data_IF_812983070074
#
_entry.id   IF_812983070074
#
_cell.length_a   1.000
_cell.length_b   1.000
_cell.length_c   1.000
_cell.angle_alpha   90.00
_cell.angle_beta   90.00
_cell.angle_gamma   90.00
#
_symmetry.space_group_name_H-M   'P 1'
#
loop_
_entity.id
_entity.type
_entity.pdbx_description
1 polymer ?
#
# COMPACT_ATOMS: atom_id res chain seq x y z
N UNK A 1 1.88 25.40 -17.25
CA UNK A 1 0.76 24.71 -17.54
C UNK A 1 0.11 24.57 -16.12
N UNK A 2 -1.09 24.78 -15.58
CA UNK A 2 -1.02 24.17 -14.16
C UNK A 2 -2.10 22.31 -14.75
N UNK A 3 -1.65 21.92 -13.61
CA UNK A 3 -2.03 20.49 -13.88
C UNK A 3 -3.46 20.79 -13.40
N UNK A 4 -4.44 19.63 -13.46
CA UNK A 4 -5.70 19.40 -13.73
C UNK A 4 -5.49 18.30 -12.47
N UNK A 5 -6.19 17.90 -11.66
CA UNK A 5 -6.36 16.92 -10.56
C UNK A 5 -7.73 16.54 -10.53
N UNK A 6 -7.73 15.24 -10.47
CA UNK A 6 -9.22 14.68 -10.09
C UNK A 6 -9.04 13.67 -9.00
N UNK A 7 -10.08 13.91 -7.99
CA UNK A 7 -10.68 12.93 -7.14
C UNK A 7 -11.44 11.82 -7.50
N UNK A 8 -11.18 10.89 -7.53
CA UNK A 8 -12.11 9.90 -7.32
C UNK A 8 -12.80 9.95 -6.28
N UNK A 9 -14.40 9.70 -6.87
CA UNK A 9 -15.68 9.57 -5.97
C UNK A 9 -16.31 8.20 -6.17
N UNK A 10 -17.36 7.56 -5.28
CA UNK A 10 -17.95 6.88 -5.93
C UNK A 10 -18.64 6.67 -7.13
N UNK A 11 -19.13 7.97 -7.53
CA UNK A 11 -19.63 7.75 -9.15
C UNK A 11 -18.50 7.88 -10.29
N UNK A 12 -17.23 8.91 -10.08
CA UNK A 12 -16.60 8.32 -10.96
C UNK A 12 -15.30 7.18 -10.99
N UNK A 13 -15.55 6.76 -9.91
CA UNK A 13 -14.61 5.14 -9.99
C UNK A 13 -14.84 4.23 -10.70
N UNK A 14 -15.86 4.17 -11.46
CA UNK A 14 -16.28 3.16 -12.40
C UNK A 14 -15.80 3.40 -13.98
N UNK A 15 -16.38 4.93 -14.26
CA UNK A 15 -15.74 5.53 -16.07
C UNK A 15 -14.15 5.64 -15.72
N UNK A 16 -13.72 5.98 -14.53
CA UNK A 16 -12.11 6.38 -14.99
C UNK A 16 -11.30 5.44 -14.83
N UNK A 17 -10.13 5.77 -15.19
CA UNK A 17 -9.23 4.24 -15.18
C UNK A 17 -8.53 4.83 -13.41
N UNK A 18 -8.10 3.60 -12.97
CA UNK A 18 -7.04 3.62 -11.54
C UNK A 18 -5.17 3.59 -12.62
N UNK A 19 -4.75 4.63 -12.12
CA UNK A 19 -3.60 4.69 -12.78
C UNK A 19 -2.21 3.49 -12.53
N UNK A 20 -3.27 2.52 -11.66
CA UNK A 20 -2.26 1.53 -11.63
C UNK A 20 -2.76 0.34 -12.63
N UNK A 21 -1.89 -0.51 -13.51
CA UNK A 21 -2.02 -1.23 -14.56
C UNK A 21 -3.10 -1.03 -15.41
N UNK A 22 -3.06 0.31 -15.83
CA UNK A 22 -3.53 1.13 -16.78
C UNK A 22 -3.78 0.20 -18.26
N UNK A 23 -3.20 -0.65 -18.80
CA UNK A 23 -2.87 -0.94 -19.89
C UNK A 23 -2.26 -2.56 -19.88
N UNK A 24 -2.43 -3.18 -19.11
CA UNK A 24 -2.43 -4.92 -18.78
C UNK A 24 -3.59 -5.42 -18.59
N UNK A 25 -3.73 -5.58 -19.55
CA UNK A 25 -5.13 -7.20 -19.36
C UNK A 25 -5.13 -7.94 -18.66
N UNK A 26 -4.09 -8.97 -17.98
CA UNK A 26 -3.86 -9.82 -17.12
C UNK A 26 -4.22 -9.31 -15.62
N UNK A 27 -4.33 -7.49 -15.41
CA UNK A 27 -4.46 -7.24 -14.06
C UNK A 27 -6.04 -6.81 -14.00
N UNK A 28 -7.09 -7.16 -14.95
CA UNK A 28 -8.32 -6.31 -14.92
C UNK A 28 -9.38 -6.64 -13.75
N UNK A 29 -8.75 -8.08 -13.13
CA UNK A 29 -9.68 -8.37 -12.38
C UNK A 29 -9.47 -7.64 -10.86
N UNK A 30 -8.01 -7.44 -10.80
CA UNK A 30 -7.87 -6.60 -9.88
C UNK A 30 -7.50 -5.20 -9.71
N UNK A 31 -7.75 -4.80 -11.18
CA UNK A 31 -8.76 -3.56 -11.00
C UNK A 31 -10.49 -3.10 -10.53
N UNK A 32 -10.87 -4.52 -11.23
CA UNK A 32 -11.75 -4.00 -10.54
C UNK A 32 -12.42 -4.86 -9.22
N UNK A 33 -11.44 -5.30 -8.32
CA UNK A 33 -11.67 -5.62 -6.90
C UNK A 33 -11.12 -4.24 -6.36
N UNK A 34 -10.13 -3.35 -6.84
CA UNK A 34 -9.62 -2.24 -6.23
C UNK A 34 -10.81 -0.94 -6.30
N UNK A 35 -11.27 -1.09 -7.63
CA UNK A 35 -12.58 -0.41 -7.99
C UNK A 35 -13.83 -0.53 -6.76
N UNK A 36 -14.38 -1.94 -6.23
CA UNK A 36 -15.14 -2.44 -5.51
C UNK A 36 -14.59 -1.98 -3.90
N UNK A 37 -13.42 -2.34 -3.68
CA UNK A 37 -12.75 -1.70 -2.56
C UNK A 37 -12.85 -0.59 -2.10
N UNK A 38 -12.31 0.42 -3.52
CA UNK A 38 -12.29 2.20 -2.90
C UNK A 38 -13.79 2.69 -2.76
N UNK A 39 -14.65 2.51 -3.48
CA UNK A 39 -15.97 2.60 -3.24
C UNK A 39 -16.79 2.54 -1.83
N UNK A 40 -16.08 1.41 -0.96
CA UNK A 40 -16.81 1.42 0.25
C UNK A 40 -15.66 2.67 0.89
N UNK A 41 -14.14 2.93 0.95
CA UNK A 41 -13.35 3.34 1.18
C UNK A 41 -13.34 4.90 1.12
N UNK A 42 -14.01 5.30 0.01
CA UNK A 42 -14.46 6.96 -0.20
C UNK A 42 -15.25 7.63 1.11
N UNK A 43 -16.04 6.35 1.65
CA UNK A 43 -17.06 6.97 2.73
C UNK A 43 -16.48 7.39 4.24
N UNK A 44 -15.47 6.67 4.02
CA UNK A 44 -14.19 6.72 4.91
C UNK A 44 -13.30 7.78 5.53
N UNK A 45 -13.00 8.19 4.22
CA UNK A 45 -12.38 9.38 4.18
C UNK A 45 -11.59 8.90 3.21
N UNK A 46 -11.23 7.93 2.23
CA UNK A 46 -10.33 8.22 1.55
C UNK A 46 -10.21 8.80 0.21
N UNK A 47 -8.67 8.81 -0.31
CA UNK A 47 -8.51 9.58 -1.08
C UNK A 47 -7.73 8.92 -2.44
N UNK A 48 -8.21 9.13 -3.42
CA UNK A 48 -7.89 8.40 -4.75
C UNK A 48 -7.73 9.90 -5.99
N UNK A 49 -6.24 10.95 -5.67
CA UNK A 49 -6.13 11.81 -6.16
C UNK A 49 -5.19 11.39 -7.51
N UNK A 50 -5.53 11.83 -8.86
CA UNK A 50 -4.71 11.90 -9.68
C UNK A 50 -4.44 13.17 -10.66
N UNK A 51 -3.46 12.63 -11.57
CA UNK A 51 -3.68 13.57 -12.75
C UNK A 51 -5.01 13.21 -14.00
N UNK A 52 -5.76 14.58 -14.36
CA UNK A 52 -6.66 14.17 -15.67
C UNK A 52 -5.92 13.79 -16.78
N UNK A 53 -5.66 13.00 -16.91
CA UNK A 53 -4.75 12.35 -18.15
C UNK A 53 -4.58 11.12 -17.99
N UNK A 54 -4.34 10.48 -18.79
CA UNK A 54 -4.25 8.78 -19.38
C UNK A 54 -2.82 8.66 -18.79
N UNK A 55 -2.39 8.59 -17.35
CA UNK A 55 -0.71 8.21 -16.91
C UNK A 55 -1.08 7.59 -15.41
N UNK A 56 0.21 7.33 -15.07
CA UNK A 56 0.63 6.44 -13.78
C UNK A 56 0.62 7.76 -12.77
N UNK A 57 0.17 8.48 -12.63
CA UNK A 57 0.35 10.21 -11.82
C UNK A 57 -0.16 9.89 -10.59
N UNK A 58 -0.18 9.36 -9.76
CA UNK A 58 -1.38 9.64 -8.48
C UNK A 58 -0.91 9.73 -6.78
N UNK A 59 -1.81 9.88 -6.46
CA UNK A 59 -1.66 9.74 -4.50
C UNK A 59 -2.54 8.88 -4.13
N UNK A 60 -2.87 8.49 -3.51
CA UNK A 60 -3.91 7.52 -2.82
C UNK A 60 -3.90 7.61 -1.21
N UNK A 61 -4.05 8.29 -0.05
CA UNK A 61 -4.15 8.38 1.33
C UNK A 61 -5.60 8.23 1.44
N UNK A 62 -5.59 7.93 3.40
CA UNK A 62 -6.77 8.22 4.00
C UNK A 62 -6.70 8.37 5.54
N UNK A 63 -7.81 8.97 6.64
CA UNK A 63 -7.68 8.89 7.89
C UNK A 63 -6.60 7.74 8.45
N UNK A 64 -5.96 7.84 9.18
CA UNK A 64 -5.11 6.78 9.60
C UNK A 64 -5.75 5.57 10.72
N UNK A 65 -7.29 6.70 10.95
CA UNK A 65 -8.38 5.68 11.85
C UNK A 65 -8.91 4.21 11.55
N UNK A 66 -9.18 4.88 9.63
CA UNK A 66 -9.78 3.94 8.79
C UNK A 66 -8.98 3.12 7.86
N UNK A 67 -7.38 3.68 8.12
CA UNK A 67 -6.53 3.07 7.18
C UNK A 67 -6.42 1.43 7.52
N UNK A 68 -6.26 0.54 6.58
CA UNK A 68 -6.18 -0.81 6.84
C UNK A 68 -4.39 -1.28 7.19
N UNK A 69 -4.05 -0.54 7.75
CA UNK A 69 -2.40 -0.68 7.86
C UNK A 69 -2.45 -1.17 9.97
N UNK A 70 -1.80 -2.08 10.35
CA UNK A 70 -1.19 -1.78 11.71
C UNK A 70 -0.62 -0.92 12.10
N UNK A 71 -0.91 0.14 12.14
CA UNK A 71 -0.37 1.57 12.44
C UNK A 71 -1.45 2.28 13.43
N UNK A 72 -1.00 2.83 14.82
CA UNK A 72 -1.58 3.59 15.55
C UNK A 72 -1.18 5.15 15.76
N UNK A 73 -2.03 6.15 15.90
CA UNK A 73 -1.70 7.13 15.96
C UNK A 73 -3.01 8.20 16.20
N UNK A 74 -3.31 9.21 16.60
CA UNK A 74 -4.14 10.10 16.71
C UNK A 74 -4.50 10.95 15.57
N UNK A 75 -5.35 11.37 14.81
CA UNK A 75 -5.89 12.31 13.86
C UNK A 75 -4.98 12.39 12.94
N UNK A 76 -3.93 10.97 12.16
CA UNK A 76 -3.08 11.42 11.43
C UNK A 76 -3.60 10.84 10.00
N UNK A 77 -3.24 10.90 8.48
CA UNK A 77 -3.18 10.40 7.40
C UNK A 77 -1.96 9.42 6.99
N UNK A 78 -2.60 8.55 6.54
CA UNK A 78 -1.65 7.37 5.88
C UNK A 78 -1.47 7.38 4.42
N UNK A 79 -0.21 7.72 3.99
CA UNK A 79 -0.44 7.77 2.64
C UNK A 79 -0.39 6.18 2.09
N UNK A 80 -1.35 5.64 1.33
CA UNK A 80 -1.14 4.27 0.36
C UNK A 80 -0.17 4.38 -0.63
N UNK A 81 -0.03 5.13 -1.21
CA UNK A 81 0.66 4.99 -2.85
C UNK A 81 0.75 6.22 -3.48
N UNK A 82 1.96 6.54 -3.71
CA UNK A 82 2.40 7.97 -4.15
C UNK A 82 3.50 7.43 -5.48
N UNK A 83 2.79 7.66 -6.43
CA UNK A 83 3.32 7.10 -7.77
C UNK A 83 3.20 7.86 -9.17
N UNK A 84 4.66 8.35 -9.79
CA UNK A 84 4.24 8.82 -10.82
C UNK A 84 5.61 7.81 -12.09
N UNK A 85 4.84 7.58 -13.33
CA UNK A 85 5.99 6.96 -13.93
C UNK A 85 5.33 7.20 -15.60
N UNK A 86 6.81 6.87 -15.97
CA UNK A 86 6.38 6.80 -17.70
C UNK A 86 7.10 7.63 -18.17
N UNK A 87 6.64 8.87 -19.01
CA UNK A 87 6.52 9.89 -19.67
C UNK A 87 6.39 11.48 -18.46
N UNK A 88 5.56 10.65 -17.53
CA UNK A 88 5.47 11.58 -16.47
C UNK A 88 6.39 11.97 -15.75
N UNK A 89 7.51 11.39 -15.45
CA UNK A 89 8.71 11.41 -14.48
C UNK A 89 9.72 12.65 -14.87
N UNK A 90 9.88 13.34 -13.87
CA UNK A 90 11.60 14.40 -13.96
C UNK A 90 10.60 15.41 -14.33
N UNK A 91 9.23 15.77 -13.88
CA UNK A 91 8.19 16.70 -14.49
C UNK A 91 7.68 17.62 -12.98
N UNK A 92 8.31 16.69 -11.61
CA UNK A 92 7.58 17.85 -10.03
C UNK A 92 6.00 17.64 -9.94
N UNK A 93 5.55 16.33 -10.99
CA UNK A 93 4.40 15.88 -10.10
C UNK A 93 4.20 14.78 -8.86
N UNK A 94 5.19 14.59 -8.63
CA UNK A 94 5.09 13.73 -7.27
C UNK A 94 4.96 14.61 -6.29
N UNK A 95 5.68 15.71 -6.29
CA UNK A 95 5.86 17.52 -5.34
C UNK A 95 4.65 17.31 -5.25
N UNK A 96 4.32 18.02 -6.13
CA UNK A 96 2.51 18.27 -6.34
C UNK A 96 1.65 17.77 -5.67
N UNK A 97 1.37 16.17 -5.75
CA UNK A 97 0.55 15.40 -5.27
C UNK A 97 0.92 15.04 -4.03
N UNK A 98 1.67 15.35 -3.57
CA UNK A 98 2.53 15.34 -1.56
C UNK A 98 1.94 16.46 -1.35
N UNK A 99 2.47 17.65 -1.82
CA UNK A 99 1.91 18.74 -1.38
C UNK A 99 0.60 19.27 -1.21
N UNK A 100 -0.27 18.96 -2.00
CA UNK A 100 -1.83 18.86 -2.19
C UNK A 100 -2.10 18.01 -0.74
N UNK A 101 -1.56 16.64 -0.75
CA UNK A 101 -2.27 15.87 0.18
C UNK A 101 -1.90 16.62 1.61
N UNK A 102 -0.33 17.07 1.88
CA UNK A 102 -0.33 18.17 2.82
C UNK A 102 -1.33 18.79 2.98
N UNK A 103 -1.70 19.56 2.30
CA UNK A 103 -2.43 20.93 2.32
C UNK A 103 -3.81 20.59 3.06
N UNK A 104 -4.16 19.60 2.16
CA UNK A 104 -5.50 18.74 2.76
C UNK A 104 -5.69 18.24 3.97
N UNK A 105 -4.42 18.09 4.78
CA UNK A 105 -4.32 17.24 6.03
C UNK A 105 -4.26 18.20 6.78
N UNK A 106 -2.94 19.25 6.31
CA UNK A 106 -3.44 20.73 7.74
C UNK A 106 -4.93 21.50 7.31
N UNK A 107 -5.82 21.59 6.15
CA UNK A 107 -7.03 21.88 6.36
C UNK A 107 -8.24 21.43 6.77
N UNK A 108 -7.84 20.21 7.09
CA UNK A 108 -8.54 19.49 8.22
C UNK A 108 -8.10 19.09 9.67
N UNK A 109 -7.24 19.83 9.83
CA UNK A 109 -6.79 20.39 11.15
C UNK A 109 -5.95 18.50 11.54
N UNK A 110 -5.77 17.82 10.83
CA UNK A 110 -5.07 16.90 10.89
C UNK A 110 -3.53 16.61 11.70
N UNK A 111 -3.44 16.12 12.78
CA UNK A 111 -2.03 16.03 13.43
C UNK A 111 -0.52 16.02 12.45
N UNK A 112 -0.95 14.91 11.39
CA UNK A 112 0.18 14.83 10.60
C UNK A 112 0.08 13.55 9.68
N UNK A 113 0.65 13.71 8.34
CA UNK A 113 0.62 12.58 7.36
C UNK A 113 2.01 11.57 7.71
N UNK A 114 1.67 10.18 7.82
CA UNK A 114 2.73 9.22 7.33
C UNK A 114 2.30 8.08 6.76
N UNK A 115 3.70 7.46 6.06
CA UNK A 115 3.88 6.49 5.47
C UNK A 115 4.97 5.50 5.57
N UNK A 116 4.48 4.03 5.17
CA UNK A 116 5.52 3.00 5.18
C UNK A 116 6.30 3.37 4.26
N UNK A 117 7.55 2.79 4.86
CA UNK A 117 8.85 3.54 3.96
C UNK A 117 10.01 1.98 4.13
N UNK A 118 11.43 2.12 3.77
CA UNK A 118 12.08 1.21 4.51
C UNK A 118 13.15 1.86 4.01
N UNK A 119 14.47 1.53 5.37
CA UNK A 119 16.07 2.05 5.11
C UNK A 119 16.28 1.62 4.14
N UNK A 120 16.46 0.28 3.52
CA UNK A 120 16.99 0.28 2.21
C UNK A 120 15.83 0.06 1.35
N UNK A 121 16.07 0.55 0.21
CA UNK A 121 14.89 0.65 -1.22
C UNK A 121 14.55 -0.78 -1.30
N UNK A 122 13.33 -0.70 -1.08
CA UNK A 122 12.64 -2.07 -1.33
C UNK A 122 11.49 -1.56 -2.39
N UNK A 123 10.98 -3.16 -3.31
CA UNK A 123 9.91 -3.15 -4.25
C UNK A 123 8.55 -2.47 -3.62
N UNK A 124 7.80 -1.38 -4.13
CA UNK A 124 6.33 -1.72 -3.65
C UNK A 124 6.20 -0.68 -2.56
N UNK A 125 7.03 -0.14 -1.87
CA UNK A 125 7.31 0.84 -0.91
C UNK A 125 7.80 2.28 -1.45
N UNK A 126 7.43 3.08 -0.79
CA UNK A 126 7.68 4.76 -0.66
C UNK A 126 8.87 4.76 -0.50
N UNK A 127 9.64 5.53 -1.44
CA UNK A 127 11.40 6.05 -1.49
C UNK A 127 11.23 7.08 -0.18
N UNK A 128 12.01 6.94 1.36
CA UNK A 128 12.28 7.26 2.45
C UNK A 128 12.95 8.88 1.67
N UNK A 129 14.00 8.38 0.91
CA UNK A 129 14.60 9.82 0.50
C UNK A 129 14.06 11.00 -0.24
N UNK A 130 12.61 10.21 -0.81
CA UNK A 130 11.93 11.39 -1.06
C UNK A 130 10.99 12.19 0.06
N UNK A 131 10.33 11.29 0.61
CA UNK A 131 9.99 11.96 1.84
C UNK A 131 10.35 12.25 2.46
N UNK A 132 11.75 12.25 3.13
CA UNK A 132 12.89 13.19 3.83
C UNK A 132 13.46 14.29 3.21
N UNK A 133 12.98 14.78 1.95
CA UNK A 133 13.05 16.21 1.82
C UNK A 133 12.06 16.86 1.79
N UNK A 134 10.77 16.61 2.37
CA UNK A 134 10.05 16.76 2.28
C UNK A 134 9.41 17.25 4.22
N UNK A 135 10.75 17.24 5.02
CA UNK A 135 10.82 17.19 6.34
C UNK A 135 9.58 16.12 7.05
N UNK A 136 9.82 14.92 6.61
CA UNK A 136 8.91 13.32 6.96
C UNK A 136 10.22 12.87 8.07
N UNK A 137 10.11 12.48 9.20
CA UNK A 137 11.14 12.25 9.83
C UNK A 137 10.53 10.21 10.25
N UNK A 138 11.72 9.55 10.80
CA UNK A 138 11.58 8.23 10.94
C UNK A 138 10.58 8.21 12.75
N UNK A 139 9.81 7.99 12.31
CA UNK A 139 8.60 7.95 13.44
C UNK A 139 8.74 6.59 14.40
N UNK A 140 8.80 5.19 13.41
CA UNK A 140 9.13 4.09 14.47
C UNK A 140 10.16 2.96 13.28
N UNK A 141 10.27 1.89 13.66
CA UNK A 141 10.95 0.86 12.96
C UNK A 141 10.44 -0.18 13.28
N UNK A 142 10.36 -1.58 12.49
CA UNK A 142 10.19 -2.65 12.42
C UNK A 142 11.14 -3.70 11.77
N UNK A 143 11.07 -4.85 11.88
CA UNK A 143 12.25 -5.44 11.31
C UNK A 143 12.47 -5.96 10.09
N UNK A 144 13.13 -6.14 9.42
CA UNK A 144 13.17 -6.26 8.05
C UNK A 144 13.41 -4.68 7.50
N UNK A 145 14.39 -3.75 8.16
CA UNK A 145 14.45 -2.64 7.58
C UNK A 145 13.22 -1.94 7.44
N UNK A 146 11.65 -2.30 7.54
CA UNK A 146 10.88 -0.79 7.76
C UNK A 146 10.82 -0.16 8.71
N UNK A 147 10.44 1.14 7.61
CA UNK A 147 10.65 2.63 8.91
C UNK A 147 9.11 3.37 8.54
N UNK A 148 8.51 3.31 9.26
CA UNK A 148 6.96 4.65 9.77
C UNK A 148 7.73 5.76 9.73
N UNK A 149 7.60 6.78 8.24
CA UNK A 149 8.04 8.04 8.15
C UNK A 149 6.69 8.52 8.77
N UNK A 150 6.93 10.28 9.05
CA UNK A 150 5.65 10.92 9.19
C UNK A 150 6.31 12.15 9.46
N UNK A 151 5.44 13.03 8.81
CA UNK A 151 5.38 14.32 9.01
C UNK A 151 4.84 15.13 10.25
N UNK A 152 5.19 15.38 11.10
CA UNK A 152 4.25 15.66 12.37
C UNK A 152 4.02 17.56 12.02
N UNK A 153 2.51 18.06 12.49
CA UNK A 153 1.66 19.03 12.96
C UNK A 153 1.67 19.74 14.32
N UNK A 154 2.11 18.30 14.79
CA UNK A 154 1.39 19.09 16.35
C UNK A 154 2.51 18.35 17.49
N UNK A 155 3.55 17.69 17.10
CA UNK A 155 4.99 16.95 17.44
C UNK A 155 4.44 15.42 18.09
N UNK A 156 3.19 15.37 17.86
CA UNK A 156 2.96 13.59 18.05
C UNK A 156 3.32 12.89 17.14
N UNK A 157 3.73 11.77 17.43
CA UNK A 157 4.35 10.71 16.13
C UNK A 157 3.49 8.84 16.10
N UNK A 158 3.15 8.53 15.30
CA UNK A 158 2.46 7.53 15.00
C UNK A 158 3.33 6.15 15.26
N UNK A 159 3.08 4.91 15.35
CA UNK A 159 3.71 3.79 15.64
C UNK A 159 3.57 2.69 15.22
N UNK A 160 3.66 1.86 14.78
CA UNK A 160 3.13 0.53 14.43
C UNK A 160 2.79 -0.06 15.86
N UNK A 161 1.95 -0.44 15.32
CA UNK A 161 1.11 -1.40 16.41
C UNK A 161 2.29 -2.69 17.00
N UNK A 162 2.06 -3.07 18.24
CA UNK A 162 3.38 -3.45 18.37
C UNK A 162 3.37 -5.25 18.23
N UNK A 163 2.17 -5.92 18.28
CA UNK A 163 2.07 -7.29 17.67
C UNK A 163 2.54 -7.17 16.16
N UNK A 164 2.53 -6.16 15.32
CA UNK A 164 2.91 -6.03 14.17
C UNK A 164 4.60 -5.71 13.59
N UNK A 165 5.30 -5.64 14.80
CA UNK A 165 6.88 -6.24 14.80
C UNK A 165 7.26 -7.64 14.86
N UNK A 166 6.06 -8.46 14.89
CA UNK A 166 6.60 -9.85 15.21
C UNK A 166 7.26 -10.30 14.13
N UNK A 167 6.57 -9.80 13.27
CA UNK A 167 7.04 -10.82 11.55
C UNK A 167 6.63 -12.30 11.25
N UNK A 168 5.87 -13.12 12.31
CA UNK A 168 5.29 -14.35 12.76
C UNK A 168 4.03 -14.80 12.60
N UNK A 169 3.99 -16.17 12.33
CA UNK A 169 2.68 -16.26 12.64
C UNK A 169 2.42 -18.02 12.77
N UNK A 170 1.34 -18.36 13.37
CA UNK A 170 1.07 -19.66 14.27
C UNK A 170 1.14 -20.68 13.13
N UNK A 171 0.58 -20.67 11.72
CA UNK A 171 0.64 -21.55 10.99
C UNK A 171 2.45 -21.75 10.15
N UNK A 172 2.17 -23.28 9.94
CA UNK A 172 3.42 -23.59 9.56
C UNK A 172 3.22 -24.13 8.19
N UNK A 173 2.28 -23.92 7.02
CA UNK A 173 2.27 -23.79 6.08
C UNK A 173 2.39 -22.53 5.17
N UNK A 174 2.84 -23.01 4.12
CA UNK A 174 2.78 -21.63 3.24
C UNK A 174 1.85 -20.82 3.12
N UNK A 175 1.79 -19.30 4.04
CA UNK A 175 0.64 -18.55 3.86
C UNK A 175 1.09 -17.44 3.35
N UNK A 176 -0.02 -17.11 2.83
CA UNK A 176 0.07 -15.57 1.96
C UNK A 176 -1.21 -14.68 2.44
N UNK A 177 -0.76 -13.69 3.03
CA UNK A 177 -1.78 -12.58 3.09
C UNK A 177 -1.65 -11.30 2.10
N UNK A 178 -3.06 -11.67 1.81
CA UNK A 178 -3.38 -10.18 0.70
C UNK A 178 -4.78 -9.83 0.65
N UNK A 179 -4.35 -8.05 0.46
CA UNK A 179 -5.28 -7.17 0.45
C UNK A 179 -5.99 -6.83 -1.13
N UNK A 180 -6.84 -6.12 -1.16
CA UNK A 180 -7.75 -5.53 -1.96
C UNK A 180 -7.17 -3.74 -2.88
N UNK A 181 -6.79 -3.39 -1.90
CA UNK A 181 -5.97 -1.84 -2.27
C UNK A 181 -4.87 -1.62 -3.77
N UNK A 182 -4.10 -3.00 -3.78
CA UNK A 182 -3.33 -2.99 -4.79
C UNK A 182 -3.90 -3.86 -6.34
N UNK A 183 -4.27 -3.48 -7.41
CA UNK A 183 -4.53 -4.77 -8.88
C UNK A 183 -3.75 -5.40 -8.59
N UNK A 184 -2.34 -5.43 -8.78
CA UNK A 184 -1.53 -6.41 -8.91
C UNK A 184 -1.35 -7.75 -8.18
N UNK A 185 -1.77 -7.42 -7.10
CA UNK A 185 -2.06 -8.85 -6.06
C UNK A 185 -3.28 -9.84 -6.19
N UNK A 186 -4.25 -9.58 -6.93
CA UNK A 186 -5.28 -10.96 -7.38
C UNK A 186 -3.94 -11.49 -8.75
N UNK A 187 -3.57 -11.28 -9.72
CA UNK A 187 -2.71 -11.63 -10.78
C UNK A 187 -1.47 -12.44 -10.11
N UNK A 188 -0.98 -11.55 -9.11
CA UNK A 188 0.31 -12.44 -8.08
C UNK A 188 -0.40 -13.87 -7.26
N UNK A 189 -1.29 -13.34 -6.73
CA UNK A 189 -1.74 -14.39 -5.61
C UNK A 189 -2.40 -15.90 -6.70
N UNK A 190 -2.77 -15.76 -7.74
CA UNK A 190 -3.52 -16.49 -9.04
C UNK A 190 -1.52 -17.51 -9.22
N UNK A 191 -1.32 -16.65 -9.71
CA UNK A 191 -0.49 -17.57 -10.07
C UNK A 191 0.48 -18.38 -8.99
N UNK A 192 1.07 -17.97 -7.98
CA UNK A 192 1.21 -18.98 -7.03
C UNK A 192 0.12 -19.75 -6.55
N UNK A 193 -1.17 -19.53 -6.62
CA UNK A 193 -1.75 -20.45 -6.35
C UNK A 193 -1.73 -21.47 -7.38
N UNK A 194 -1.74 -21.47 -8.45
CA UNK A 194 -2.04 -22.56 -9.55
C UNK A 194 -0.43 -23.17 -9.38
N UNK A 195 0.27 -22.79 -9.29
CA UNK A 195 1.52 -23.40 -8.94
C UNK A 195 1.84 -24.42 -7.67
N UNK A 196 1.28 -24.19 -6.96
CA UNK A 196 0.70 -24.68 -5.59
C UNK A 196 0.11 -25.94 -6.01
N UNK A 197 -1.17 -26.08 -6.75
CA UNK A 197 -2.43 -26.84 -6.90
C UNK A 197 -1.05 -27.92 -7.72
N UNK A 198 -0.57 -27.20 -8.83
CA UNK A 198 0.02 -28.26 -9.95
C UNK A 198 1.18 -29.07 -8.94
N UNK A 199 1.65 -28.70 -8.10
CA UNK A 199 3.06 -29.20 -7.23
C UNK A 199 2.00 -30.27 -5.82
N UNK A 200 1.32 -30.02 -5.53
CA UNK A 200 0.62 -30.74 -4.35
C UNK A 200 1.44 -29.75 -3.08
N UNK A 201 1.67 -28.53 -3.17
CA UNK A 201 2.40 -27.32 -1.93
C UNK A 201 1.25 -27.29 -1.14
N UNK A 202 0.83 -27.38 -0.04
CA UNK A 202 0.18 -27.08 1.04
C UNK A 202 0.34 -25.31 0.58
N UNK A 203 -0.93 -24.66 0.36
CA UNK A 203 -0.98 -23.39 0.78
C UNK A 203 -2.17 -22.59 1.45
N UNK A 204 -2.01 -21.92 2.20
CA UNK A 204 -3.21 -20.96 2.70
C UNK A 204 -3.17 -19.58 1.93
N UNK A 205 -4.55 -19.30 1.29
CA UNK A 205 -4.21 -17.97 1.63
C UNK A 205 -4.96 -17.22 2.36
N UNK A 206 -4.78 -15.94 3.00
CA UNK A 206 -5.74 -14.83 3.73
C UNK A 206 -5.88 -13.62 3.34
N UNK A 207 -7.48 -13.44 2.99
CA UNK A 207 -7.55 -12.35 2.56
C UNK A 207 -7.55 -10.86 3.98
N UNK A 208 -7.24 -10.08 3.56
CA UNK A 208 -7.16 -8.97 4.59
C UNK A 208 -8.54 -8.08 4.54
N UNK A 209 -9.70 -8.42 4.79
CA UNK A 209 -10.76 -8.00 3.91
C UNK A 209 -12.03 -7.75 4.97
N UNK A 210 -11.23 -7.10 6.16
CA UNK A 210 -11.58 -5.66 7.23
C UNK A 210 -10.45 -5.16 8.07
N UNK A 211 -11.08 -4.24 8.24
CA UNK A 211 -10.51 -2.85 8.75
C UNK A 211 -9.55 -3.83 10.16
N UNK A 212 -10.69 -4.51 11.11
CA UNK A 212 -10.22 -5.15 12.23
C UNK A 212 -8.91 -5.94 11.91
N UNK A 213 -8.84 -7.15 10.81
CA UNK A 213 -7.69 -7.60 10.63
C UNK A 213 -7.00 -6.93 10.08
N UNK A 214 -6.65 -6.03 9.47
CA UNK A 214 -5.58 -5.16 9.03
C UNK A 214 -5.26 -4.56 9.83
N UNK A 215 -5.85 -3.93 11.32
CA UNK A 215 -5.18 -3.44 12.72
C UNK A 215 -4.28 -4.71 13.10
N UNK A 216 -4.64 -5.78 13.25
CA UNK A 216 -4.14 -6.82 13.71
C UNK A 216 -3.03 -7.51 13.19
N UNK A 217 -3.04 -6.76 12.13
CA UNK A 217 -1.69 -8.25 11.51
C UNK A 217 -0.75 -7.95 12.21
N UNK A 218 0.06 -9.02 12.06
CA UNK A 218 1.35 -9.27 13.01
C UNK A 218 3.00 -9.40 12.04
N UNK A 219 2.39 -8.32 11.27
CA UNK A 219 3.43 -7.30 10.51
C UNK A 219 3.03 -6.07 10.03
N UNK A 220 4.26 -5.38 8.94
CA UNK A 220 4.07 -3.76 8.86
C UNK A 220 3.78 -3.86 7.44
N UNK A 221 4.19 -4.55 6.22
CA UNK A 221 3.45 -4.50 4.88
C UNK A 221 2.10 -5.05 5.30
N UNK A 222 0.90 -4.17 5.31
CA UNK A 222 -0.20 -4.83 4.88
C UNK A 222 -1.23 -5.12 3.87
N UNK A 223 -0.55 -4.99 2.51
CA UNK A 223 -0.87 -5.05 1.10
C UNK A 223 -1.08 -6.46 0.94
N UNK A 224 0.49 -7.15 1.32
CA UNK A 224 0.68 -8.50 1.09
C UNK A 224 2.18 -9.00 1.32
N UNK A 225 1.99 -10.35 2.47
CA UNK A 225 3.23 -10.86 2.80
C UNK A 225 2.67 -12.26 3.04
N UNK A 226 4.05 -13.04 2.53
CA UNK A 226 4.62 -14.29 2.38
C UNK A 226 4.80 -15.05 3.74
N UNK A 227 4.72 -16.24 4.74
CA UNK A 227 5.10 -16.86 5.26
C UNK A 227 5.62 -18.32 5.00
N UNK A 228 6.32 -18.56 5.28
CA UNK A 228 6.50 -20.28 5.77
C UNK A 228 7.52 -20.68 6.89
N UNK A 229 7.04 -21.60 7.11
CA UNK A 229 6.98 -22.45 8.46
C UNK A 229 6.58 -21.56 9.63
N UNK A 230 5.79 -20.55 9.22
CA UNK A 230 5.50 -19.28 10.35
C UNK A 230 6.84 -18.53 10.65
N UNK A 231 7.68 -18.27 9.23
CA UNK A 231 8.53 -16.72 9.28
C UNK A 231 8.28 -15.63 8.16
N UNK A 232 7.89 -14.88 8.23
CA UNK A 232 8.59 -13.77 7.12
C UNK A 232 9.18 -14.08 6.27
N UNK A 233 8.97 -14.42 4.92
CA UNK A 233 9.68 -14.42 3.83
C UNK A 233 9.88 -13.14 2.90
N UNK A 234 8.57 -12.48 2.56
CA UNK A 234 8.47 -10.93 1.76
C UNK A 234 7.26 -10.87 1.68
N UNK A 235 7.52 -9.54 1.67
CA UNK A 235 6.11 -8.54 0.70
C UNK A 235 6.33 -8.55 -0.61
N UNK A 236 7.43 -8.63 -1.57
CA UNK A 236 7.45 -8.39 -2.49
C UNK A 236 6.46 -9.61 -3.50
N UNK A 237 5.41 -8.97 -4.56
CA UNK A 237 4.46 -9.60 -5.45
C UNK A 237 5.35 -10.72 -5.97
N UNK A 238 4.35 -11.73 -5.93
CA UNK A 238 5.47 -13.32 -6.86
C UNK A 238 5.02 -13.21 -7.99
N UNK A 239 5.74 -13.47 -8.98
CA UNK A 239 5.71 -14.37 -9.97
C UNK A 239 6.21 -16.09 -9.79
N UNK A 240 5.77 -16.81 -10.72
CA UNK A 240 6.23 -18.55 -10.44
C UNK A 240 7.67 -18.31 -10.35
N UNK A 241 8.17 -17.49 -11.56
CA UNK A 241 9.92 -17.59 -11.31
C UNK A 241 10.56 -16.40 -10.00
N UNK A 242 10.02 -16.11 -9.50
CA UNK A 242 10.28 -15.30 -8.01
C UNK A 242 9.60 -16.51 -6.62
N UNK A 243 8.69 -16.70 -7.29
CA UNK A 243 8.31 -17.88 -6.20
C UNK A 243 9.20 -18.47 -5.52
N UNK A 244 9.18 -19.69 -7.02
CA UNK A 244 10.28 -20.70 -6.74
C UNK A 244 11.81 -20.14 -6.35
N UNK A 245 12.18 -19.03 -6.54
CA UNK A 245 13.91 -18.64 -6.29
C UNK A 245 13.41 -18.32 -4.42
N UNK A 246 12.15 -17.95 -4.11
CA UNK A 246 11.87 -17.36 -2.36
C UNK A 246 12.07 -18.53 -1.66
N UNK A 247 11.70 -19.41 -1.89
CA UNK A 247 11.30 -20.78 -1.30
C UNK A 247 12.05 -21.76 -1.37
N UNK A 248 13.35 -21.48 -2.45
CA UNK A 248 14.40 -22.62 -2.98
C UNK A 248 13.78 -23.75 -3.53
N UNK A 249 12.96 -23.67 -4.38
CA UNK A 249 12.00 -24.61 -5.41
C UNK A 249 12.49 -24.49 -6.21
#
# INVERSE_FOLDING_TARGET
MEHQWIDLTVETVESEHLCCAIADKKHQAGVQSKKQWLKQRFEEGHVFRKLDARGKVLIEYAPLETAWVPIEGDNYVYIYCLWVAGSFKGQGLAKELLESCIADVKAKHKAGVCVLSSKKKKPYLSDAKFFKRFGFEVADTAPNDFELLALSFDGSMPRFVSTAKAFEIGEKDLTIYYGMQCPFLINSVEQVRSYCETNAIPLRLVAIDSLEKAKALPFVPANYAVFQNGKFVTHQLLNENLFKKKLGL
#
